data_IF_186143860730
#
_entry.id   IF_186143860730
#
_cell.length_a   1.000
_cell.length_b   1.000
_cell.length_c   1.000
_cell.angle_alpha   90.00
_cell.angle_beta   90.00
_cell.angle_gamma   90.00
#
_symmetry.space_group_name_H-M   'P 1'
#
loop_
_entity.id
_entity.type
_entity.pdbx_description
1 polymer ?
#
# COMPACT_ATOMS: atom_id res chain seq x y z
N UNK A 1 -7.75 -11.23 40.31
CA UNK A 1 -6.68 -9.88 40.60
C UNK A 1 -5.96 -10.72 39.09
N UNK A 2 -5.76 -9.75 38.61
CA UNK A 2 -4.66 -9.78 37.39
C UNK A 2 -5.33 -8.37 36.34
N UNK A 3 -4.19 -7.23 36.27
CA UNK A 3 -3.89 -6.44 35.71
C UNK A 3 -2.66 -5.43 36.46
N UNK A 4 -1.54 -5.99 36.56
CA UNK A 4 -0.85 -4.95 37.83
C UNK A 4 0.45 -5.36 36.77
N UNK A 5 0.79 -6.06 35.92
CA UNK A 5 2.31 -6.19 35.58
C UNK A 5 2.73 -5.42 34.30
N UNK A 6 1.23 -4.76 33.44
CA UNK A 6 1.82 -4.08 32.29
C UNK A 6 2.23 -2.76 32.91
N UNK A 7 1.47 -1.72 34.04
CA UNK A 7 1.71 -0.31 34.10
C UNK A 7 3.28 -0.11 34.73
N UNK A 8 4.58 -0.79 35.49
CA UNK A 8 6.09 -0.57 35.79
C UNK A 8 6.81 -0.78 34.29
N UNK A 9 6.47 -1.22 33.61
CA UNK A 9 7.60 -1.06 32.62
C UNK A 9 8.10 0.21 31.82
N UNK A 10 7.00 1.08 32.16
CA UNK A 10 7.07 2.83 31.31
C UNK A 10 8.00 3.41 31.90
N UNK A 11 8.63 2.96 32.95
CA UNK A 11 9.79 4.55 33.56
C UNK A 11 11.00 4.11 33.64
N UNK A 12 11.48 2.94 32.80
CA UNK A 12 12.97 3.05 33.27
C UNK A 12 13.91 3.29 31.58
N UNK A 13 15.04 4.02 32.08
CA UNK A 13 15.64 5.00 31.24
C UNK A 13 16.50 4.00 30.28
N UNK A 14 16.82 4.46 29.04
CA UNK A 14 17.26 3.70 27.84
C UNK A 14 18.53 3.06 27.95
N UNK A 15 19.43 3.30 29.07
CA UNK A 15 20.97 2.63 28.63
C UNK A 15 20.90 1.19 29.73
N UNK A 16 20.02 0.93 30.14
CA UNK A 16 19.80 -0.37 30.88
C UNK A 16 19.04 -1.27 30.74
N UNK A 17 17.62 -0.67 29.55
CA UNK A 17 16.81 -1.98 29.17
C UNK A 17 17.14 -3.08 28.83
N UNK A 18 18.34 -3.26 28.36
CA UNK A 18 18.72 -4.61 27.24
C UNK A 18 19.04 -5.65 28.44
N UNK A 19 19.64 -5.36 29.80
CA UNK A 19 19.85 -6.21 31.18
C UNK A 19 18.68 -6.53 31.56
N UNK A 20 17.18 -5.71 31.89
CA UNK A 20 16.36 -6.11 32.69
C UNK A 20 14.93 -6.29 31.68
N UNK A 21 15.22 -6.38 30.48
CA UNK A 21 14.52 -6.85 29.69
C UNK A 21 14.34 -8.74 29.57
N UNK A 22 15.69 -8.47 29.65
CA UNK A 22 16.41 -10.34 29.78
C UNK A 22 15.84 -11.16 31.09
N UNK A 23 15.74 -10.55 31.98
CA UNK A 23 15.39 -11.21 33.63
C UNK A 23 13.56 -11.13 33.63
N UNK A 24 12.63 -10.30 32.82
CA UNK A 24 11.08 -10.36 32.55
C UNK A 24 10.87 -11.47 31.76
N UNK A 25 11.43 -11.86 30.43
CA UNK A 25 11.55 -12.60 29.23
C UNK A 25 11.60 -14.49 29.49
N UNK A 26 11.64 -14.40 31.25
CA UNK A 26 11.71 -15.80 31.78
C UNK A 26 10.66 -16.70 31.41
N UNK A 27 9.49 -16.28 31.56
CA UNK A 27 8.40 -17.34 30.99
C UNK A 27 7.47 -16.66 29.80
N UNK A 28 6.71 -17.46 29.00
CA UNK A 28 6.00 -16.62 28.14
C UNK A 28 4.70 -16.69 28.63
N UNK A 29 4.28 -15.54 28.22
CA UNK A 29 3.03 -14.88 28.67
C UNK A 29 1.75 -16.05 28.16
N UNK A 30 0.63 -15.74 29.45
CA UNK A 30 -0.42 -16.29 29.00
C UNK A 30 -1.33 -16.20 27.61
N UNK A 31 -1.27 -15.18 27.33
CA UNK A 31 -1.86 -14.50 26.15
C UNK A 31 -0.84 -14.63 24.70
N UNK A 32 0.24 -15.22 24.63
CA UNK A 32 0.75 -15.68 23.49
C UNK A 32 1.42 -14.42 22.81
N UNK A 33 1.77 -13.64 23.89
CA UNK A 33 1.56 -11.91 23.33
C UNK A 33 2.99 -11.49 23.98
N UNK A 34 4.08 -10.68 23.20
CA UNK A 34 5.31 -9.71 23.27
C UNK A 34 4.89 -8.65 23.11
N UNK A 35 4.89 -7.44 23.66
CA UNK A 35 4.94 -6.68 23.02
C UNK A 35 6.61 -5.94 23.67
N UNK A 36 7.50 -5.57 22.60
CA UNK A 36 8.62 -4.64 23.12
C UNK A 36 8.59 -3.12 22.39
N UNK A 37 7.48 -2.54 21.74
CA UNK A 37 7.48 -1.61 20.96
C UNK A 37 7.60 -0.59 21.97
N UNK A 38 8.75 0.67 21.33
CA UNK A 38 8.79 2.11 21.47
C UNK A 38 10.20 1.99 22.95
N UNK A 39 10.96 0.34 23.02
CA UNK A 39 12.01 0.20 23.84
C UNK A 39 13.02 0.94 23.33
N UNK A 40 13.76 1.45 22.03
CA UNK A 40 14.74 1.78 21.29
C UNK A 40 16.04 0.99 21.16
N UNK A 41 15.57 -0.37 20.74
CA UNK A 41 15.65 -1.51 21.00
C UNK A 41 17.29 -1.69 19.48
N UNK A 42 18.29 -1.68 19.71
CA UNK A 42 19.21 -2.01 18.69
C UNK A 42 19.75 -2.95 17.99
N UNK A 43 19.24 -3.97 19.05
CA UNK A 43 19.47 -5.51 18.56
C UNK A 43 18.26 -6.38 18.82
N UNK A 44 17.54 -7.61 18.11
CA UNK A 44 16.63 -8.07 18.73
C UNK A 44 16.85 -8.95 19.73
N UNK A 45 16.05 -9.10 20.67
CA UNK A 45 16.17 -9.72 22.22
C UNK A 45 16.26 -11.40 21.84
N UNK A 46 17.01 -11.91 21.87
CA UNK A 46 17.01 -13.15 20.82
C UNK A 46 16.26 -14.65 21.89
N UNK A 47 16.41 -14.29 23.45
CA UNK A 47 15.31 -15.20 24.26
C UNK A 47 13.73 -14.73 23.69
N UNK A 48 13.15 -14.02 23.07
CA UNK A 48 11.81 -14.09 22.44
C UNK A 48 11.88 -15.50 21.87
N UNK A 49 12.57 -15.75 20.78
CA UNK A 49 12.86 -17.11 19.91
C UNK A 49 12.49 -18.38 20.42
N UNK A 50 12.55 -18.76 22.50
CA UNK A 50 12.67 -19.44 23.10
C UNK A 50 10.94 -19.54 23.12
N UNK A 51 10.00 -18.27 22.79
CA UNK A 51 8.45 -18.95 23.30
C UNK A 51 8.08 -19.17 21.72
N UNK A 52 8.64 -20.52 21.37
CA UNK A 52 7.93 -21.16 20.28
C UNK A 52 6.30 -20.96 19.92
N UNK A 53 5.29 -20.67 20.62
CA UNK A 53 3.91 -20.90 21.22
C UNK A 53 3.70 -19.35 20.44
N UNK A 54 4.83 -18.26 20.29
CA UNK A 54 4.32 -16.97 20.19
C UNK A 54 3.42 -16.81 19.05
N UNK A 55 2.38 -16.21 19.23
CA UNK A 55 1.19 -15.69 18.66
C UNK A 55 1.47 -14.03 18.25
N UNK A 56 1.83 -12.85 18.81
CA UNK A 56 1.86 -12.05 18.56
C UNK A 56 2.95 -11.26 18.92
N UNK A 57 3.84 -10.73 18.05
CA UNK A 57 5.41 -9.70 18.69
C UNK A 57 4.99 -8.32 17.90
N UNK A 58 5.29 -7.65 18.66
CA UNK A 58 5.45 -5.90 18.63
C UNK A 58 6.62 -5.47 18.52
N UNK A 59 7.33 -4.99 18.06
CA UNK A 59 8.45 -4.28 17.99
C UNK A 59 8.66 -3.17 17.46
N UNK A 60 7.44 -2.48 17.20
CA UNK A 60 7.32 -1.18 16.47
C UNK A 60 8.16 0.15 17.27
N UNK A 61 8.63 1.14 16.80
CA UNK A 61 9.12 2.41 17.46
C UNK A 61 10.76 2.00 18.20
N UNK A 62 11.04 1.02 17.18
CA UNK A 62 12.56 0.53 17.67
C UNK A 62 13.59 1.42 16.88
N UNK A 63 14.99 0.63 17.17
CA UNK A 63 16.12 0.58 16.21
C UNK A 63 16.64 -0.46 15.25
N UNK A 64 15.86 -0.88 15.21
CA UNK A 64 16.20 -2.49 14.40
C UNK A 64 16.73 -2.08 13.46
N UNK A 65 17.76 -3.02 12.67
CA UNK A 65 17.68 -2.87 11.04
C UNK A 65 17.80 -4.62 10.85
N UNK A 66 17.73 -5.61 11.33
CA UNK A 66 17.91 -6.93 11.08
C UNK A 66 17.32 -7.86 12.66
N UNK A 67 16.86 -9.25 11.87
CA UNK A 67 16.44 -9.93 12.57
C UNK A 67 16.90 -11.25 12.58
N UNK A 68 17.17 -12.13 13.65
CA UNK A 68 18.29 -12.96 13.56
C UNK A 68 17.47 -14.67 13.07
N UNK A 69 18.25 -15.50 12.53
CA UNK A 69 17.32 -16.73 11.94
C UNK A 69 16.89 -17.70 12.16
N UNK A 70 17.00 -17.73 13.89
CA UNK A 70 16.35 -18.29 15.13
C UNK A 70 14.76 -17.59 15.16
N UNK A 71 14.48 -16.20 14.85
CA UNK A 71 13.21 -16.14 14.45
C UNK A 71 12.39 -17.12 13.56
N UNK A 72 12.93 -18.37 13.11
CA UNK A 72 12.10 -19.22 12.47
C UNK A 72 11.51 -20.13 13.34
N UNK A 73 11.97 -20.12 14.37
CA UNK A 73 11.45 -20.64 15.36
C UNK A 73 10.12 -20.31 16.21
N UNK A 74 9.52 -19.23 15.53
CA UNK A 74 8.53 -18.83 16.06
C UNK A 74 7.18 -18.94 14.84
N UNK A 75 6.98 -20.75 14.55
CA UNK A 75 6.11 -21.02 13.79
C UNK A 75 4.63 -21.18 13.72
N UNK A 76 4.43 -20.53 15.31
CA UNK A 76 2.85 -20.10 15.60
C UNK A 76 2.45 -18.27 15.50
N UNK A 77 3.29 -17.51 14.96
CA UNK A 77 3.44 -16.25 15.09
C UNK A 77 2.60 -16.13 13.42
N UNK A 78 1.26 -15.16 14.42
CA UNK A 78 0.30 -14.87 13.30
C UNK A 78 0.52 -13.00 13.04
N UNK A 79 0.75 -12.40 14.14
CA UNK A 79 1.03 -11.22 14.03
C UNK A 79 2.46 -10.63 13.75
N UNK A 80 3.16 -9.80 13.57
CA UNK A 80 4.68 -9.25 13.67
C UNK A 80 4.38 -7.88 13.44
N UNK A 81 4.77 -7.11 14.05
CA UNK A 81 4.68 -5.43 14.25
C UNK A 81 6.54 -5.44 14.28
N UNK A 82 6.57 -4.62 12.80
CA UNK A 82 8.55 -4.28 12.57
C UNK A 82 8.09 -2.88 12.09
N UNK A 83 6.83 -1.93 12.29
CA UNK A 83 6.74 -0.70 11.73
C UNK A 83 7.82 0.35 12.81
N UNK A 84 7.97 1.71 11.93
CA UNK A 84 8.80 2.67 12.52
C UNK A 84 10.04 2.08 13.42
N UNK A 85 10.83 1.54 12.22
CA UNK A 85 12.46 0.50 12.83
C UNK A 85 13.23 0.98 11.17
N UNK A 86 14.10 0.76 11.41
CA UNK A 86 15.45 1.07 10.62
C UNK A 86 15.93 0.00 9.19
N UNK A 87 15.21 -1.01 9.26
CA UNK A 87 15.26 -1.56 7.74
C UNK A 87 15.46 -1.19 6.54
N UNK A 88 16.54 -1.04 6.28
CA UNK A 88 16.66 -0.97 4.56
C UNK A 88 16.13 -1.89 3.69
N UNK A 89 16.67 -3.46 4.17
CA UNK A 89 16.17 -4.54 3.26
C UNK A 89 15.18 -5.99 4.04
N UNK A 90 14.52 -6.00 3.30
CA UNK A 90 13.38 -7.07 3.89
C UNK A 90 14.24 -8.45 4.82
N UNK A 91 13.52 -8.78 5.99
CA UNK A 91 14.43 -9.65 7.09
C UNK A 91 13.79 -10.94 6.35
N UNK A 92 14.34 -11.55 5.68
CA UNK A 92 14.22 -13.05 4.72
C UNK A 92 14.04 -14.06 6.19
N UNK A 93 14.33 -14.20 6.97
CA UNK A 93 13.74 -14.98 8.08
C UNK A 93 12.03 -14.60 8.26
N UNK A 94 11.52 -13.68 8.19
CA UNK A 94 9.84 -13.25 8.10
C UNK A 94 8.85 -14.33 7.20
N UNK A 95 10.14 -14.44 5.73
CA UNK A 95 8.96 -15.91 5.00
C UNK A 95 9.17 -16.97 5.31
N UNK A 96 9.97 -17.48 6.48
CA UNK A 96 9.41 -18.55 7.16
C UNK A 96 7.82 -19.12 8.14
N UNK A 97 8.03 -17.89 8.36
CA UNK A 97 6.67 -17.56 8.98
C UNK A 97 5.59 -17.48 8.47
N UNK A 98 4.92 -19.18 8.25
CA UNK A 98 3.89 -19.47 6.94
C UNK A 98 2.39 -19.08 7.46
N UNK A 99 2.37 -18.71 9.17
CA UNK A 99 0.99 -18.21 9.96
C UNK A 99 0.75 -17.17 10.03
N UNK A 100 1.56 -16.06 9.63
CA UNK A 100 1.62 -14.92 9.19
C UNK A 100 -0.01 -14.08 8.68
N UNK A 101 -0.32 -13.74 9.40
CA UNK A 101 -2.25 -13.20 8.70
C UNK A 101 -1.34 -11.69 9.11
N UNK A 102 -0.95 -10.55 9.39
CA UNK A 102 -0.67 -9.53 9.68
C UNK A 102 0.43 -8.97 9.60
N UNK A 103 1.14 -8.04 9.18
CA UNK A 103 2.07 -7.83 8.73
C UNK A 103 2.81 -6.33 8.68
N UNK A 104 2.93 -5.49 9.96
CA UNK A 104 3.24 -4.35 9.57
C UNK A 104 5.07 -3.83 9.34
N UNK A 105 4.63 -2.86 8.18
CA UNK A 105 6.62 -2.59 7.94
C UNK A 105 6.54 -1.12 7.79
N UNK A 106 5.20 -0.50 8.13
CA UNK A 106 5.82 1.01 7.69
C UNK A 106 6.91 1.49 8.21
N UNK A 107 6.72 3.11 7.72
CA UNK A 107 8.04 3.85 8.40
C UNK A 107 9.14 3.05 8.72
N UNK A 108 10.04 2.39 7.86
CA UNK A 108 10.89 1.85 7.48
C UNK A 108 11.69 2.56 6.23
N UNK A 109 12.90 1.78 5.88
CA UNK A 109 13.70 2.14 4.30
C UNK A 109 13.67 1.50 3.68
N UNK A 110 12.75 0.38 3.13
CA UNK A 110 12.41 -0.49 2.38
C UNK A 110 12.27 -0.16 1.25
N UNK A 111 13.02 -0.62 -0.16
CA UNK A 111 12.88 -0.28 -1.54
C UNK A 111 12.10 -1.49 -2.20
N UNK A 112 12.27 -2.80 -1.82
CA UNK A 112 12.00 -4.27 -2.49
C UNK A 112 11.42 -4.94 -1.65
N UNK A 113 10.87 -5.83 -2.06
CA UNK A 113 9.98 -6.74 -0.97
C UNK A 113 10.60 -8.79 -1.67
N UNK A 114 11.22 -9.72 -0.92
CA UNK A 114 11.56 -10.19 -1.68
C UNK A 114 10.89 -11.32 -2.39
N UNK A 115 11.46 -12.80 -3.22
CA UNK A 115 10.41 -13.28 -3.95
C UNK A 115 9.67 -13.73 -2.95
N UNK A 116 10.69 -14.79 -2.07
CA UNK A 116 10.02 -15.43 -0.77
C UNK A 116 8.97 -15.38 0.13
N UNK A 117 8.72 -13.57 -0.08
CA UNK A 117 7.49 -13.14 0.27
C UNK A 117 5.99 -13.90 0.25
N UNK A 118 6.17 -14.69 -1.35
CA UNK A 118 4.67 -15.76 -1.31
C UNK A 118 4.88 -16.84 -0.79
N UNK A 119 5.71 -16.88 0.14
CA UNK A 119 5.62 -17.97 1.09
C UNK A 119 4.38 -17.98 2.50
N UNK A 120 4.22 -16.58 2.43
CA UNK A 120 3.55 -15.78 3.64
C UNK A 120 1.56 -16.39 2.87
N UNK A 121 1.56 -17.24 2.78
CA UNK A 121 -0.28 -17.95 1.92
C UNK A 121 -1.13 -17.84 2.53
N UNK A 122 -0.42 -16.80 3.84
CA UNK A 122 -1.87 -16.96 5.44
C UNK A 122 -1.88 -15.02 5.48
N UNK A 123 -1.04 -14.40 4.93
CA UNK A 123 -0.97 -12.74 5.15
C UNK A 123 -2.41 -12.32 4.31
N UNK A 124 -2.83 -11.47 5.21
CA UNK A 124 -4.42 -11.11 4.89
C UNK A 124 -3.88 -9.49 5.13
N UNK A 125 -3.19 -9.13 5.65
CA UNK A 125 -2.92 -7.74 5.80
C UNK A 125 -1.18 -7.29 6.29
N UNK A 126 -1.06 -6.11 4.96
CA UNK A 126 0.25 -5.60 4.89
C UNK A 126 0.68 -3.94 4.93
N UNK A 127 1.47 -3.94 5.70
CA UNK A 127 1.55 -2.78 6.11
C UNK A 127 3.12 -1.79 5.44
N UNK A 128 3.18 -1.75 4.37
CA UNK A 128 4.17 -0.61 3.81
C UNK A 128 4.51 0.63 3.81
N UNK A 129 3.78 1.16 4.16
CA UNK A 129 3.53 2.99 3.95
C UNK A 129 4.85 2.97 4.33
N UNK A 130 5.03 4.45 4.27
CA UNK A 130 6.33 5.33 4.55
C UNK A 130 7.69 4.89 3.95
N UNK A 131 8.07 4.32 3.40
CA UNK A 131 9.05 3.25 2.85
C UNK A 131 9.66 3.90 1.48
N UNK A 132 10.64 3.54 0.60
CA UNK A 132 11.42 3.74 -0.32
C UNK A 132 10.97 3.16 -1.64
N UNK A 133 9.51 2.83 -1.55
CA UNK A 133 9.36 1.89 -3.03
C UNK A 133 8.80 3.08 -4.18
N UNK A 134 9.59 2.42 -5.06
CA UNK A 134 9.53 3.06 -6.35
C UNK A 134 7.61 2.50 -7.33
N UNK A 135 8.18 1.40 -7.44
CA UNK A 135 7.29 0.15 -7.56
C UNK A 135 6.39 -0.36 -6.70
N UNK A 136 5.19 -0.93 -6.57
CA UNK A 136 4.80 -1.95 -5.80
C UNK A 136 5.23 -3.33 -6.56
N UNK A 137 5.88 -4.13 -5.68
CA UNK A 137 6.33 -5.17 -5.80
C UNK A 137 5.09 -6.14 -6.15
N UNK A 138 5.77 -6.93 -7.57
CA UNK A 138 4.92 -7.84 -7.93
C UNK A 138 5.05 -9.02 -7.74
N UNK A 139 5.76 -9.39 -6.42
CA UNK A 139 5.11 -10.38 -6.01
C UNK A 139 4.36 -10.45 -4.78
N UNK A 140 4.02 -9.27 -4.37
CA UNK A 140 2.55 -8.90 -4.05
C UNK A 140 1.56 -9.62 -3.97
N UNK A 141 1.38 -9.78 -5.42
CA UNK A 141 0.11 -10.58 -6.51
C UNK A 141 0.07 -12.04 -5.94
N UNK A 142 1.13 -12.46 -5.26
CA UNK A 142 0.91 -13.93 -5.53
C UNK A 142 0.44 -13.91 -3.91
N UNK A 143 -0.05 -13.19 -2.88
CA UNK A 143 -0.72 -13.72 -1.66
C UNK A 143 -2.09 -13.59 -2.39
N UNK A 144 -2.52 -14.42 -2.30
CA UNK A 144 -3.91 -14.76 -2.90
C UNK A 144 -4.80 -14.53 -1.37
N UNK A 145 -4.97 -14.62 -0.44
CA UNK A 145 -5.54 -14.17 0.73
C UNK A 145 -5.53 -12.63 1.64
N UNK A 146 -4.36 -12.07 0.69
CA UNK A 146 -4.44 -10.50 1.14
C UNK A 146 -5.97 -9.72 1.05
N UNK A 147 -6.49 -9.24 2.54
CA UNK A 147 -7.71 -8.18 2.19
C UNK A 147 -7.29 -6.83 2.01
N UNK A 148 -6.15 -6.38 2.68
CA UNK A 148 -6.07 -4.80 3.06
C UNK A 148 -4.55 -5.12 2.73
N UNK A 149 -4.15 -3.93 2.07
CA UNK A 149 -2.74 -3.15 1.63
C UNK A 149 -2.68 -2.15 1.91
N UNK A 150 -1.78 -1.55 2.85
CA UNK A 150 -1.40 -0.15 3.11
C UNK A 150 0.02 0.36 2.63
N UNK A 151 0.33 1.01 1.56
CA UNK A 151 1.16 1.24 0.72
C UNK A 151 1.46 2.85 0.47
N UNK A 152 0.69 3.55 1.71
CA UNK A 152 0.78 5.07 0.90
C UNK A 152 2.09 5.97 1.74
N UNK A 153 2.38 6.93 1.32
CA UNK A 153 3.34 7.65 1.23
C UNK A 153 5.07 7.24 1.29
N UNK A 154 4.98 6.44 -0.24
CA UNK A 154 5.89 6.00 -0.93
C UNK A 154 6.64 6.69 -2.44
N UNK A 155 6.95 6.11 -3.06
CA UNK A 155 7.33 7.19 -4.41
C UNK A 155 6.77 5.91 -5.69
N UNK A 156 5.56 5.28 -5.19
CA UNK A 156 5.00 4.42 -5.95
C UNK A 156 4.22 5.06 -7.34
N UNK A 157 4.42 4.94 -8.79
CA UNK A 157 3.98 5.27 -9.83
C UNK A 157 2.79 4.84 -10.89
N UNK A 158 2.90 3.28 -10.73
CA UNK A 158 2.52 2.59 -11.58
C UNK A 158 2.02 1.52 -10.23
N UNK A 159 0.64 0.50 -10.28
CA UNK A 159 0.48 -0.92 -10.07
C UNK A 159 0.21 -1.52 -11.38
N UNK A 160 1.07 -3.51 -10.67
CA UNK A 160 1.13 -3.83 -11.52
C UNK A 160 -0.27 -4.51 -12.12
N UNK A 161 -0.58 -4.65 -13.91
CA UNK A 161 -1.63 -5.37 -14.15
C UNK A 161 -1.75 -6.64 -12.83
N UNK A 162 -1.31 -7.71 -12.83
CA UNK A 162 -1.34 -8.96 -11.97
C UNK A 162 -2.14 -8.56 -10.46
N UNK A 163 -2.04 -7.24 -10.42
CA UNK A 163 -2.89 -7.18 -8.74
C UNK A 163 -4.41 -7.49 -9.46
N UNK A 164 -4.78 -7.62 -10.04
CA UNK A 164 -6.41 -7.56 -10.13
C UNK A 164 -6.71 -8.91 -9.99
N UNK A 165 -6.00 -10.26 -9.79
CA UNK A 165 -5.71 -11.62 -9.24
C UNK A 165 -5.97 -12.26 -7.61
N UNK A 166 -5.84 -10.79 -6.92
CA UNK A 166 -6.03 -10.65 -5.58
C UNK A 166 -7.65 -10.33 -5.27
N UNK A 167 -8.42 -11.21 -5.32
CA UNK A 167 -9.72 -11.63 -5.57
C UNK A 167 -10.11 -11.38 -4.00
N UNK A 168 -9.72 -11.47 -3.00
CA UNK A 168 -9.63 -11.08 -1.78
C UNK A 168 -9.43 -9.84 -1.04
N UNK A 169 -8.24 -8.94 -1.95
CA UNK A 169 -8.23 -7.72 -1.20
C UNK A 169 -9.39 -6.83 -1.35
N UNK A 170 -9.97 -5.78 -0.13
CA UNK A 170 -10.77 -5.15 -0.22
C UNK A 170 -10.32 -3.91 -0.13
N UNK A 171 -9.55 -3.28 0.66
CA UNK A 171 -8.94 -1.73 0.92
C UNK A 171 -7.72 -1.97 0.47
N UNK A 172 -7.17 -0.89 -0.20
CA UNK A 172 -6.09 -0.45 -0.52
C UNK A 172 -5.50 1.32 -0.86
N UNK A 173 -4.62 1.33 -0.11
CA UNK A 173 -4.39 2.58 1.03
C UNK A 173 -3.29 3.14 -0.17
N UNK A 174 -2.72 4.11 -1.26
CA UNK A 174 -2.09 4.19 -1.61
C UNK A 174 -1.89 6.39 -1.43
N UNK A 175 -2.16 6.81 -0.73
CA UNK A 175 -2.17 8.31 -0.23
C UNK A 175 -0.70 8.72 -0.62
N UNK A 176 -0.39 9.65 -0.81
CA UNK A 176 0.99 10.00 -0.52
C UNK A 176 1.94 9.71 -1.66
N UNK A 177 1.33 8.84 -2.97
CA UNK A 177 2.31 8.41 -3.91
C UNK A 177 2.70 9.78 -5.31
N UNK A 178 3.03 8.82 -6.07
CA UNK A 178 3.35 9.49 -7.34
C UNK A 178 2.51 9.35 -8.74
N UNK A 179 1.26 8.92 -8.85
CA UNK A 179 0.48 8.56 -9.54
C UNK A 179 0.06 9.77 -9.99
N UNK A 180 0.10 9.90 -11.70
CA UNK A 180 -0.66 10.90 -12.46
C UNK A 180 -1.88 10.77 -12.94
N UNK A 181 -2.34 9.13 -12.96
CA UNK A 181 -3.48 9.23 -13.65
C UNK A 181 -4.14 8.19 -12.56
N UNK A 182 -5.32 7.76 -12.43
CA UNK A 182 -6.04 6.92 -11.47
C UNK A 182 -5.51 5.16 -12.47
N UNK A 183 -4.90 4.29 -11.17
CA UNK A 183 -4.17 2.96 -11.66
C UNK A 183 -5.73 2.30 -12.69
N UNK A 184 -5.44 1.97 -13.94
CA UNK A 184 -6.28 1.67 -14.65
C UNK A 184 -6.92 -0.02 -14.12
N UNK A 185 -5.72 -0.55 -13.83
CA UNK A 185 -5.87 -2.16 -13.03
C UNK A 185 -6.73 -2.27 -11.63
N UNK A 186 -7.42 -0.85 -10.86
CA UNK A 186 -8.19 -0.96 -10.05
C UNK A 186 -9.62 -0.69 -10.50
N UNK A 187 -9.37 -0.23 -11.51
CA UNK A 187 -11.21 -0.34 -12.36
C UNK A 187 -11.58 -1.90 -12.83
N UNK A 188 -10.32 -3.09 -13.18
CA UNK A 188 -10.91 -4.39 -13.18
C UNK A 188 -11.16 -5.06 -11.41
N UNK A 189 -11.02 -4.19 -10.53
CA UNK A 189 -11.14 -5.08 -9.28
C UNK A 189 -12.85 -4.63 -8.73
N UNK A 190 -14.14 -5.23 -9.22
CA UNK A 190 -15.19 -4.63 -8.40
C UNK A 190 -15.36 -5.15 -7.49
N UNK A 191 -14.33 -6.18 -6.42
CA UNK A 191 -14.31 -6.44 -5.19
C UNK A 191 -13.45 -5.33 -4.28
N UNK A 192 -12.73 -4.63 -4.36
CA UNK A 192 -12.63 -3.25 -3.60
C UNK A 192 -13.98 -2.45 -2.90
N UNK A 193 -13.51 -2.46 -1.62
CA UNK A 193 -14.21 -2.05 -0.50
C UNK A 193 -14.00 -0.25 -0.52
N UNK A 194 -12.95 0.09 -0.10
CA UNK A 194 -11.96 0.86 -0.30
C UNK A 194 -10.65 1.73 -1.12
N UNK A 195 -10.94 2.48 -1.49
CA UNK A 195 -9.44 2.53 -2.28
C UNK A 195 -8.93 4.41 -1.97
N UNK A 196 -8.10 4.60 -1.39
CA UNK A 196 -7.41 5.83 -1.45
C UNK A 196 -6.42 5.69 -1.90
N UNK A 197 -6.36 7.23 -2.84
CA UNK A 197 -5.68 7.76 -3.61
C UNK A 197 -5.35 9.08 -3.59
N UNK A 198 -5.36 10.04 -2.18
CA UNK A 198 -5.48 11.08 -1.27
C UNK A 198 -3.68 11.38 -1.61
N UNK A 199 -3.30 12.44 -2.01
CA UNK A 199 -2.11 12.94 -2.34
C UNK A 199 -1.35 12.75 -3.25
N UNK A 200 -1.73 12.68 -4.55
CA UNK A 200 -1.48 11.93 -5.66
C UNK A 200 -1.31 13.13 -6.74
N UNK A 201 -0.82 12.91 -8.12
CA UNK A 201 -0.74 13.92 -8.92
C UNK A 201 -1.75 13.28 -10.08
N UNK A 202 -2.80 12.82 -10.03
CA UNK A 202 -4.07 12.25 -10.35
C UNK A 202 -4.69 13.78 -11.08
N UNK A 203 -4.60 13.65 -12.38
CA UNK A 203 -5.47 14.93 -12.75
C UNK A 203 -6.59 15.30 -13.35
N UNK A 204 -7.09 13.60 -13.89
CA UNK A 204 -8.11 13.44 -14.39
C UNK A 204 -8.67 12.07 -13.58
N UNK A 205 -9.99 11.72 -13.02
CA UNK A 205 -10.58 10.23 -12.42
C UNK A 205 -11.70 9.66 -13.72
N UNK A 206 -11.25 8.79 -13.78
CA UNK A 206 -12.44 8.30 -14.65
C UNK A 206 -13.72 7.35 -13.84
N UNK A 207 -14.49 7.39 -14.17
CA UNK A 207 -15.98 6.83 -13.64
C UNK A 207 -15.67 5.27 -13.09
N UNK A 208 -15.97 5.23 -11.91
CA UNK A 208 -15.74 4.56 -10.69
C UNK A 208 -17.28 3.91 -10.85
N UNK A 209 -18.01 4.07 -11.57
CA UNK A 209 -19.92 3.59 -11.14
C UNK A 209 -19.96 2.13 -10.99
N UNK A 210 -19.00 1.44 -12.28
CA UNK A 210 -19.40 0.32 -12.16
C UNK A 210 -18.73 -0.56 -11.31
N UNK A 211 -18.09 -0.12 -10.33
CA UNK A 211 -17.51 -0.74 -9.02
C UNK A 211 -18.20 -0.81 -8.16
N UNK A 212 -19.46 -2.27 -7.81
CA UNK A 212 -19.89 -2.57 -7.03
C UNK A 212 -19.87 -2.86 -5.81
N UNK A 213 -18.51 -3.33 -5.76
CA UNK A 213 -18.10 -3.43 -4.08
C UNK A 213 -17.85 -2.29 -3.31
N UNK A 214 -17.43 -0.74 -4.34
CA UNK A 214 -17.23 0.02 -4.01
C UNK A 214 -17.46 0.94 -2.67
N UNK A 215 -17.05 1.35 -1.46
CA UNK A 215 -18.18 2.03 -0.81
C UNK A 215 -17.07 3.43 0.12
N UNK A 216 -16.09 3.49 -0.30
CA UNK A 216 -15.46 4.88 0.16
C UNK A 216 -14.27 5.07 -0.83
N UNK A 217 -14.40 5.94 -1.64
CA UNK A 217 -13.02 6.36 -2.07
C UNK A 217 -12.69 7.96 -1.66
N UNK A 218 -11.12 7.81 -1.32
CA UNK A 218 -10.84 9.26 -0.83
C UNK A 218 -9.27 9.71 -1.98
N UNK A 219 -9.99 10.51 -2.07
CA UNK A 219 -9.17 11.06 -4.10
C UNK A 219 -8.66 13.01 -3.18
N UNK A 220 -8.57 13.67 -2.38
CA UNK A 220 -8.16 14.81 -2.08
C UNK A 220 -6.92 15.22 -2.45
N UNK A 221 -6.34 16.70 -2.09
CA UNK A 221 -5.13 16.79 -2.82
C UNK A 221 -4.23 16.46 -4.06
N UNK A 222 -5.25 16.06 -4.49
CA UNK A 222 -4.53 15.54 -6.43
C UNK A 222 -5.16 17.13 -7.58
N UNK A 223 -4.80 16.84 -8.18
CA UNK A 223 -4.45 18.24 -9.22
C UNK A 223 -6.03 18.24 -10.05
N UNK A 224 -6.80 17.57 -10.03
CA UNK A 224 -8.22 16.50 -10.50
C UNK A 224 -8.73 17.93 -10.80
N UNK A 225 -9.51 17.69 -12.46
CA UNK A 225 -10.10 18.76 -12.73
C UNK A 225 -11.64 18.21 -12.61
N UNK A 226 -11.78 17.17 -12.37
CA UNK A 226 -13.13 16.73 -11.90
C UNK A 226 -12.92 15.37 -10.84
N UNK A 227 -14.32 15.52 -9.65
CA UNK A 227 -14.55 13.90 -9.40
C UNK A 227 -14.54 12.98 -9.80
N UNK A 228 -13.91 11.63 -9.20
CA UNK A 228 -14.53 10.36 -9.63
C UNK A 228 -16.33 10.20 -9.79
N UNK A 229 -17.02 9.96 -10.40
CA UNK A 229 -18.36 9.53 -10.54
C UNK A 229 -18.07 7.80 -9.98
N UNK A 230 -19.18 7.90 -8.73
CA UNK A 230 -19.26 6.65 -8.17
C UNK A 230 -20.94 6.19 -7.92
N UNK A 231 -21.05 5.18 -7.98
CA UNK A 231 -22.51 4.76 -7.23
C UNK A 231 -23.54 5.22 -6.42
N UNK A 232 -24.31 5.37 -6.76
CA UNK A 232 -24.84 5.69 -5.31
C UNK A 232 -24.78 5.05 -4.36
N UNK A 233 -24.74 5.74 -2.97
CA UNK A 233 -23.99 5.01 -1.62
C UNK A 233 -22.60 4.67 -1.37
N UNK A 234 -21.83 5.37 -2.35
CA UNK A 234 -20.18 5.05 -2.30
C UNK A 234 -19.93 6.82 -1.44
N UNK A 235 -19.38 6.79 -0.80
CA UNK A 235 -18.82 8.07 0.12
C UNK A 235 -17.37 8.38 -0.52
N UNK A 236 -17.69 9.91 -0.72
CA UNK A 236 -16.73 10.12 -1.72
C UNK A 236 -15.93 11.14 -1.02
N UNK A 237 -14.50 11.20 -0.68
CA UNK A 237 -13.88 12.13 0.35
C UNK A 237 -12.62 13.18 -0.67
N UNK A 238 -12.79 14.40 -0.49
CA UNK A 238 -11.57 15.00 -1.43
C UNK A 238 -12.69 16.55 -2.16
N UNK A 239 -12.06 17.16 -3.04
CA UNK A 239 -12.64 17.98 -3.91
C UNK A 239 -13.62 17.54 -4.09
N UNK A 240 -14.73 18.10 -4.34
CA UNK A 240 -16.46 18.28 -4.85
C UNK A 240 -16.78 17.07 -4.57
N UNK A 241 -16.65 16.69 -3.25
CA UNK A 241 -17.41 15.79 -2.40
C UNK A 241 -19.15 16.38 -2.03
N UNK A 242 -19.77 15.42 -1.98
CA UNK A 242 -21.49 16.27 -2.04
C UNK A 242 -21.75 17.36 -1.29
N UNK A 243 -20.91 17.84 -0.75
CA UNK A 243 -20.99 19.11 0.24
C UNK A 243 -20.51 20.32 -1.06
N UNK A 244 -20.11 20.27 -1.79
CA UNK A 244 -19.15 21.32 -2.48
C UNK A 244 -19.66 20.65 -3.96
N UNK A 245 -20.40 22.30 -4.38
CA UNK A 245 -20.70 22.13 -6.21
C UNK A 245 -19.40 21.69 -6.92
N UNK A 246 -20.18 21.16 -7.84
CA UNK A 246 -18.89 21.02 -9.26
C UNK A 246 -19.19 22.22 -9.51
N UNK A 247 -17.65 23.01 -9.88
CA UNK A 247 -17.34 23.96 -11.10
C UNK A 247 -18.30 23.76 -12.19
N UNK A 248 -18.81 24.43 -12.67
CA UNK A 248 -19.78 24.62 -13.64
C UNK A 248 -18.93 24.33 -15.21
N UNK A 249 -18.66 23.50 -15.71
CA UNK A 249 -17.78 22.97 -16.75
C UNK A 249 -17.78 24.21 -17.99
N UNK A 250 -16.53 24.75 -18.04
CA UNK A 250 -16.72 25.90 -19.17
C UNK A 250 -16.69 24.73 -20.36
N UNK A 251 -17.97 25.15 -21.11
CA UNK A 251 -18.39 24.20 -22.59
C UNK A 251 -17.17 23.87 -23.62
N UNK A 252 -15.88 24.45 -23.53
CA UNK A 252 -14.88 24.91 -24.72
C UNK A 252 -14.09 24.13 -24.94
N UNK A 253 -14.16 22.67 -24.07
CA UNK A 253 -12.99 21.97 -24.08
C UNK A 253 -13.93 20.31 -25.27
N UNK A 254 -14.40 20.05 -25.02
CA UNK A 254 -14.94 19.56 -25.91
C UNK A 254 -15.33 19.58 -27.46
N UNK A 255 -15.30 20.74 -27.53
CA UNK A 255 -15.77 21.09 -28.86
C UNK A 255 -14.33 21.09 -29.79
N UNK A 256 -12.96 21.19 -29.06
CA UNK A 256 -11.60 21.25 -29.82
C UNK A 256 -10.82 19.69 -29.67
N UNK A 257 -11.67 18.61 -28.68
CA UNK A 257 -11.46 17.26 -29.24
C UNK A 257 -12.60 16.57 -30.75
N UNK A 258 -12.98 17.29 -30.35
CA UNK A 258 -14.61 16.35 -31.54
C UNK A 258 -13.86 16.76 -33.43
N UNK A 259 -13.59 18.40 -32.81
CA UNK A 259 -12.96 18.54 -34.18
C UNK A 259 -11.62 18.80 -34.99
N UNK A 260 -10.78 17.71 -34.02
CA UNK A 260 -9.40 17.22 -34.15
C UNK A 260 -9.52 15.97 -35.19
N UNK A 261 -11.04 14.72 -34.85
CA UNK A 261 -10.72 13.90 -35.14
C UNK A 261 -11.86 13.92 -37.05
N UNK A 262 -12.12 14.95 -37.14
CA UNK A 262 -12.81 14.66 -37.98
C UNK A 262 -12.00 15.23 -39.56
N UNK A 263 -11.06 15.81 -39.53
CA UNK A 263 -10.22 16.57 -40.41
C UNK A 263 -9.44 15.43 -40.89
N UNK A 264 -9.25 14.48 -40.64
CA UNK A 264 -8.27 13.04 -41.40
C UNK A 264 -8.48 12.32 -42.34
N UNK A 265 -9.85 12.58 -43.04
CA UNK A 265 -10.86 11.58 -43.58
C UNK A 265 -11.21 12.50 -45.03
N UNK A 266 -10.42 12.90 -45.80
CA UNK A 266 -10.88 13.20 -47.07
C UNK A 266 -9.65 12.88 -48.30
N UNK A 267 -9.97 11.95 -49.15
CA UNK A 267 -8.93 11.71 -50.38
C UNK A 267 -9.36 12.42 -51.36
N UNK A 268 -7.47 13.22 -51.57
CA UNK A 268 -6.93 13.95 -52.63
C UNK A 268 -7.46 13.39 -54.23
N UNK A 269 -8.49 14.31 -54.58
CA UNK A 269 -8.74 14.14 -55.94
C UNK A 269 -7.89 14.65 -56.68
N UNK A 270 -7.26 13.88 -57.62
CA UNK A 270 -6.52 14.03 -58.61
C UNK A 270 -7.39 14.83 -60.01
N UNK A 271 -7.01 16.30 -59.99
CA UNK A 271 -6.86 16.98 -61.55
C UNK A 271 -6.64 16.65 -62.47
N UNK A 272 -6.19 16.22 -63.46
CA UNK A 272 -5.22 15.99 -64.93
C UNK A 272 -5.83 17.03 -65.82
N UNK A 273 -4.48 17.60 -66.31
CA UNK A 273 -4.83 18.68 -67.41
C UNK A 273 -3.59 19.78 -67.69
N UNK A 274 -2.70 19.30 -68.09
CA UNK A 274 -2.90 19.57 -69.73
C UNK A 274 -2.57 21.11 -70.20
N UNK A 275 -1.39 20.17 -71.03
CA UNK A 275 -0.75 21.75 -71.95
C UNK A 275 -0.09 22.93 -71.81
N UNK A 276 1.59 22.45 -72.07
CA UNK A 276 2.09 23.09 -73.50
C UNK A 276 3.00 23.86 -73.61
N UNK A 277 3.97 23.35 -74.70
CA UNK A 277 5.01 24.62 -74.70
C UNK A 277 5.80 25.69 -74.05
N UNK A 278 6.66 26.04 -74.11
CA UNK A 278 8.08 26.09 -75.51
C UNK A 278 9.60 26.78 -74.66
N UNK A 279 10.21 26.11 -75.44
CA UNK A 279 11.76 27.05 -75.85
C UNK A 279 12.10 27.77 -74.41
N UNK A 280 13.43 28.34 -74.23
CA UNK A 280 14.22 28.28 -74.69
C UNK A 280 15.96 27.74 -74.11
#
# INVERSE_FOLDING_TARGET
>A
MGNTVMSVISLIPSKDCQKYLLGELEEMPIDKMVDLSGRQLRRFPFQVCNFTELVKLYLSDNNLNYLPPELELLQNLQILALDFNRFRQFPLVVCSLTQLSILYLGNNRLHCLPLELKMLKNLKTLWIESNDFYHLPPVLCELSLLKTLHAGCNSISSLPDELKHLKELRNIWLSGNQFTQFPQVLLEMNFLEVIDVDRNKIRWFPSLAHLKGLKLIIYDHNPCANAPKVANGVRRVGRWSEDTPEPKRHKQIEDDAENTMENKDSPAKEDAGGKQTSQI
#
